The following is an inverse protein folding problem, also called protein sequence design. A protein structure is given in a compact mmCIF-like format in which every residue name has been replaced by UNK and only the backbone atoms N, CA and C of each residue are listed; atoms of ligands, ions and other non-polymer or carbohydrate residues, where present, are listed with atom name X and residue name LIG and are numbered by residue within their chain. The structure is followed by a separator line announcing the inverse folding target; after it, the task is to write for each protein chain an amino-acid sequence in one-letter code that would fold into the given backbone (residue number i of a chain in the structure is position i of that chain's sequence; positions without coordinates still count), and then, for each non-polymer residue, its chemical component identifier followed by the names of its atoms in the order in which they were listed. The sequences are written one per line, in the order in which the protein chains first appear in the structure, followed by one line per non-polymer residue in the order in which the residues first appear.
data_IF_178666788072
#
_entry.id   IF_178666788072
#
_cell.length_a   1.000
_cell.length_b   1.000
_cell.length_c   1.000
_cell.angle_alpha   90.00
_cell.angle_beta   90.00
_cell.angle_gamma   90.00
#
_symmetry.space_group_name_H-M   'P 1'
#
loop_
_entity.id
_entity.type
_entity.pdbx_description
1 polymer ?
2 water ?
#
# COMPACT_ATOMS: atom_id res chain seq x y z
N UNK A 10 38.66 -1.93 6.62
CA UNK A 10 38.16 -0.93 7.61
C UNK A 10 36.72 -1.24 8.03
N UNK A 11 36.44 -1.21 9.35
CA UNK A 11 35.09 -1.43 9.87
C UNK A 11 34.08 -0.34 9.46
N UNK A 12 34.59 0.82 9.05
CA UNK A 12 33.77 1.93 8.54
C UNK A 12 33.18 1.61 7.17
N UNK A 13 34.01 1.12 6.26
CA UNK A 13 33.56 0.78 4.91
C UNK A 13 32.70 -0.48 4.96
N UNK A 14 33.04 -1.39 5.87
CA UNK A 14 32.27 -2.61 6.11
C UNK A 14 30.91 -2.29 6.71
N UNK A 15 30.81 -1.12 7.33
CA UNK A 15 29.57 -0.63 7.92
C UNK A 15 28.70 0.07 6.88
N UNK A 16 29.34 0.79 5.96
CA UNK A 16 28.64 1.48 4.88
C UNK A 16 28.07 0.50 3.86
N UNK A 17 28.82 -0.57 3.59
CA UNK A 17 28.38 -1.62 2.66
C UNK A 17 27.18 -2.40 3.22
N UNK A 18 27.27 -2.78 4.50
CA UNK A 18 26.19 -3.43 5.23
C UNK A 18 24.87 -2.63 5.22
N UNK A 19 24.93 -1.34 5.55
CA UNK A 19 23.77 -0.45 5.49
C UNK A 19 23.18 -0.37 4.09
N UNK A 20 24.07 -0.29 3.10
CA UNK A 20 23.69 -0.26 1.68
C UNK A 20 23.04 -1.57 1.24
N UNK A 21 23.58 -2.68 1.73
CA UNK A 21 23.07 -4.02 1.43
C UNK A 21 21.65 -4.18 2.00
N UNK A 22 21.48 -3.86 3.29
CA UNK A 22 20.17 -4.00 3.93
C UNK A 22 19.14 -3.08 3.28
N UNK A 23 19.55 -1.85 2.99
CA UNK A 23 18.68 -0.88 2.37
C UNK A 23 18.22 -1.30 0.98
N UNK A 24 19.13 -1.80 0.15
CA UNK A 24 18.79 -2.34 -1.17
C UNK A 24 17.75 -3.46 -1.09
N UNK A 25 17.93 -4.37 -0.14
CA UNK A 25 16.98 -5.45 0.10
C UNK A 25 15.58 -4.90 0.41
N UNK A 26 15.49 -3.92 1.31
CA UNK A 26 14.20 -3.32 1.71
C UNK A 26 13.49 -2.55 0.60
N UNK A 27 14.25 -1.80 -0.20
CA UNK A 27 13.68 -1.01 -1.29
C UNK A 27 13.24 -1.85 -2.51
N UNK A 28 13.94 -2.96 -2.75
CA UNK A 28 13.51 -3.95 -3.75
C UNK A 28 12.08 -4.45 -3.43
N UNK A 29 11.76 -4.53 -2.14
CA UNK A 29 10.43 -4.89 -1.66
C UNK A 29 9.45 -3.72 -1.60
N UNK A 30 9.92 -2.51 -1.93
CA UNK A 30 9.06 -1.33 -1.92
C UNK A 30 8.94 -0.73 -0.54
N UNK A 31 9.89 -1.04 0.34
CA UNK A 31 9.92 -0.46 1.68
C UNK A 31 10.81 0.80 1.61
N UNK A 32 10.19 1.90 1.22
CA UNK A 32 10.94 3.04 0.70
C UNK A 32 11.62 3.90 1.76
N UNK A 33 11.12 3.89 2.99
CA UNK A 33 11.75 4.68 4.05
C UNK A 33 13.15 4.14 4.43
N UNK A 34 13.36 2.85 4.19
CA UNK A 34 14.58 2.15 4.61
C UNK A 34 15.79 2.45 3.73
N UNK A 35 16.23 3.71 3.78
CA UNK A 35 17.44 4.18 3.12
C UNK A 35 18.64 3.68 3.90
N UNK A 36 19.86 3.75 3.32
CA UNK A 36 21.05 3.37 4.10
C UNK A 36 21.23 4.19 5.38
N UNK A 37 20.83 5.46 5.36
CA UNK A 37 20.89 6.34 6.53
C UNK A 37 19.85 5.94 7.57
N UNK A 38 18.61 5.68 7.13
CA UNK A 38 17.60 5.13 8.05
C UNK A 38 18.11 3.86 8.74
N UNK A 39 18.72 2.96 7.96
CA UNK A 39 19.28 1.69 8.47
C UNK A 39 20.45 1.89 9.46
N UNK A 40 21.35 2.83 9.16
CA UNK A 40 22.41 3.22 10.10
C UNK A 40 21.81 3.68 11.43
N UNK A 41 20.85 4.60 11.36
CA UNK A 41 20.18 5.14 12.54
C UNK A 41 19.43 4.08 13.35
N UNK A 42 19.01 3.02 12.67
CA UNK A 42 18.27 1.93 13.30
C UNK A 42 19.20 0.86 13.87
N UNK A 43 20.46 1.21 14.10
CA UNK A 43 21.42 0.28 14.67
C UNK A 43 21.89 -0.76 13.68
N UNK A 44 21.91 -0.40 12.39
CA UNK A 44 22.41 -1.25 11.30
C UNK A 44 21.59 -2.54 11.13
N UNK A 45 20.27 -2.40 11.27
CA UNK A 45 19.35 -3.50 11.07
C UNK A 45 18.14 -2.98 10.30
N UNK A 46 17.44 -3.89 9.63
CA UNK A 46 16.22 -3.54 8.93
C UNK A 46 15.14 -3.25 9.95
N UNK A 47 13.97 -2.79 9.49
CA UNK A 47 12.88 -2.45 10.41
C UNK A 47 12.33 -3.65 11.17
N UNK A 48 11.96 -3.41 12.43
CA UNK A 48 11.28 -4.38 13.27
C UNK A 48 9.84 -4.52 12.76
N UNK A 49 9.10 -5.54 13.23
CA UNK A 49 7.69 -5.71 12.85
C UNK A 49 6.81 -4.46 13.07
N UNK A 50 6.97 -3.81 14.22
CA UNK A 50 6.22 -2.60 14.56
C UNK A 50 6.53 -1.40 13.67
N UNK A 51 7.80 -1.19 13.35
CA UNK A 51 8.22 -0.12 12.43
C UNK A 51 7.64 -0.30 11.04
N UNK A 52 7.69 -1.54 10.52
CA UNK A 52 7.08 -1.85 9.21
C UNK A 52 5.58 -1.60 9.18
N UNK A 53 4.88 -2.06 10.21
CA UNK A 53 3.43 -1.96 10.27
C UNK A 53 2.92 -0.55 10.54
N UNK A 54 3.65 0.21 11.36
CA UNK A 54 3.42 1.65 11.48
C UNK A 54 3.52 2.34 10.12
N UNK A 55 4.60 2.07 9.38
CA UNK A 55 4.76 2.68 8.05
C UNK A 55 3.64 2.25 7.09
N UNK A 56 3.46 0.94 6.97
CA UNK A 56 2.40 0.39 6.14
C UNK A 56 1.02 1.04 6.38
N UNK A 57 0.65 1.22 7.65
CA UNK A 57 -0.68 1.72 8.03
C UNK A 57 -0.84 3.24 8.08
N UNK A 58 0.27 3.99 8.18
CA UNK A 58 0.23 5.46 8.27
C UNK A 58 0.92 6.16 7.10
N UNK A 59 1.88 5.47 6.48
CA UNK A 59 2.79 6.04 5.47
C UNK A 59 3.63 7.23 5.97
N UNK A 60 4.05 7.15 7.23
CA UNK A 60 4.98 8.11 7.80
C UNK A 60 6.27 7.36 8.08
N UNK A 61 7.41 8.04 7.95
CA UNK A 61 8.70 7.41 8.19
C UNK A 61 8.78 7.03 9.67
N UNK A 62 9.00 5.73 9.96
CA UNK A 62 9.09 5.29 11.36
C UNK A 62 10.35 5.85 11.98
N UNK A 63 10.25 6.28 13.24
CA UNK A 63 11.41 6.75 13.99
C UNK A 63 12.30 5.53 14.19
N UNK A 64 13.59 5.62 13.80
CA UNK A 64 14.56 4.55 14.08
C UNK A 64 14.70 4.25 15.57
N UNK A 65 14.39 5.22 16.41
CA UNK A 65 14.44 5.07 17.86
C UNK A 65 13.07 4.89 18.52
N UNK A 66 12.09 4.43 17.75
CA UNK A 66 10.80 4.01 18.30
C UNK A 66 10.48 2.59 17.82
N UNK A 67 9.71 1.87 18.63
CA UNK A 67 9.48 0.44 18.48
C UNK A 67 8.07 0.11 17.97
N UNK A 68 7.13 1.03 18.23
CA UNK A 68 5.69 0.96 17.82
C UNK A 68 4.98 -0.32 18.24
N UNK A 69 4.96 -0.56 19.55
CA UNK A 69 4.37 -1.78 20.12
C UNK A 69 2.86 -1.94 19.89
N UNK A 70 2.15 -0.83 19.60
CA UNK A 70 0.71 -0.90 19.37
C UNK A 70 0.40 -1.35 17.95
N UNK A 71 1.40 -1.25 17.07
CA UNK A 71 1.25 -1.61 15.67
C UNK A 71 1.79 -3.02 15.39
N UNK A 72 2.36 -3.65 16.43
CA UNK A 72 2.89 -5.01 16.34
C UNK A 72 1.72 -6.00 16.38
N UNK A 73 0.67 -5.66 17.11
CA UNK A 73 -0.51 -6.53 17.24
C UNK A 73 -1.86 -5.85 16.95
N UNK A 74 -1.83 -4.84 16.09
CA UNK A 74 -3.04 -4.29 15.49
C UNK A 74 -3.08 -4.81 14.06
N UNK A 75 -4.22 -5.37 13.64
CA UNK A 75 -4.33 -5.96 12.30
C UNK A 75 -5.60 -5.61 11.51
N UNK A 76 -5.64 -4.37 11.02
CA UNK A 76 -6.61 -3.95 10.00
C UNK A 76 -5.83 -3.97 8.68
N UNK A 77 -5.17 -2.85 8.35
CA UNK A 77 -4.03 -2.81 7.41
C UNK A 77 -4.30 -2.94 5.90
N UNK A 78 -5.56 -3.12 5.50
CA UNK A 78 -5.92 -3.23 4.08
C UNK A 78 -5.83 -1.91 3.28
N UNK A 79 -5.19 -1.98 2.11
CA UNK A 79 -5.01 -0.85 1.18
C UNK A 79 -4.99 -1.34 -0.27
N UNK A 80 -5.36 -0.48 -1.22
CA UNK A 80 -5.39 -0.84 -2.64
C UNK A 80 -4.54 0.07 -3.52
N UNK A 81 -3.70 -0.54 -4.34
CA UNK A 81 -2.99 0.19 -5.38
C UNK A 81 -3.96 0.56 -6.50
N UNK A 82 -3.49 1.35 -7.47
CA UNK A 82 -4.32 1.69 -8.63
C UNK A 82 -4.54 0.50 -9.57
N UNK A 83 -3.63 -0.48 -9.51
CA UNK A 83 -3.80 -1.74 -10.22
C UNK A 83 -4.96 -2.52 -9.64
N UNK A 84 -4.97 -2.69 -8.31
CA UNK A 84 -6.06 -3.39 -7.63
C UNK A 84 -7.40 -2.71 -7.91
N UNK A 85 -7.44 -1.38 -7.80
CA UNK A 85 -8.65 -0.61 -8.11
C UNK A 85 -9.12 -0.85 -9.55
N UNK A 86 -8.19 -0.87 -10.50
CA UNK A 86 -8.52 -1.12 -11.91
C UNK A 86 -9.02 -2.55 -12.18
N UNK A 87 -8.49 -3.52 -11.43
CA UNK A 87 -8.94 -4.90 -11.58
C UNK A 87 -10.34 -5.09 -10.98
N UNK A 88 -10.60 -4.43 -9.86
CA UNK A 88 -11.93 -4.41 -9.24
C UNK A 88 -12.95 -3.71 -10.14
N UNK A 89 -12.57 -2.57 -10.71
CA UNK A 89 -13.45 -1.81 -11.59
C UNK A 89 -13.77 -2.55 -12.89
N UNK A 90 -12.77 -3.25 -13.43
CA UNK A 90 -12.94 -3.99 -14.68
C UNK A 90 -13.88 -5.18 -14.48
N UNK A 91 -13.70 -5.88 -13.37
CA UNK A 91 -14.59 -6.98 -13.00
C UNK A 91 -16.04 -6.52 -12.82
N UNK A 92 -16.24 -5.40 -12.14
CA UNK A 92 -17.59 -4.87 -11.88
C UNK A 92 -18.26 -4.30 -13.14
N UNK A 93 -17.48 -3.58 -13.96
CA UNK A 93 -18.00 -2.94 -15.17
C UNK A 93 -18.44 -3.95 -16.24
N UNK A 94 -17.60 -4.96 -16.48
CA UNK A 94 -17.91 -6.03 -17.43
C UNK A 94 -18.13 -5.59 -18.87
N UNK A 95 -17.14 -4.93 -19.45
CA UNK A 95 -17.18 -4.55 -20.87
C UNK A 95 -16.68 -5.71 -21.73
N UNK A 96 -17.28 -5.91 -22.93
CA UNK A 96 -16.83 -6.94 -23.89
C UNK A 96 -15.34 -6.84 -24.23
N UNK A 97 -14.72 -7.99 -24.52
CA UNK A 97 -13.26 -8.12 -24.66
C UNK A 97 -12.52 -7.63 -23.41
N UNK A 98 -13.30 -7.39 -22.36
CA UNK A 98 -12.83 -6.93 -21.05
C UNK A 98 -11.99 -5.63 -21.05
N UNK A 99 -12.33 -4.75 -21.99
CA UNK A 99 -11.69 -3.43 -22.13
C UNK A 99 -11.86 -2.56 -20.89
N UNK A 100 -10.90 -1.65 -20.68
CA UNK A 100 -10.92 -0.73 -19.54
C UNK A 100 -12.22 0.06 -19.43
N UNK A 101 -12.74 0.20 -18.19
CA UNK A 101 -13.93 1.03 -17.96
C UNK A 101 -13.62 2.51 -18.21
N UNK A 102 -14.65 3.37 -18.39
CA UNK A 102 -14.44 4.81 -18.48
C UNK A 102 -13.79 5.32 -17.21
N UNK A 103 -13.06 6.43 -17.31
CA UNK A 103 -12.37 7.00 -16.16
C UNK A 103 -13.33 7.42 -15.04
N UNK A 104 -14.50 7.95 -15.43
CA UNK A 104 -15.54 8.31 -14.48
C UNK A 104 -15.97 7.14 -13.58
N UNK A 105 -15.94 5.92 -14.12
CA UNK A 105 -16.23 4.72 -13.34
C UNK A 105 -15.10 4.28 -12.41
N UNK A 106 -13.88 4.26 -12.93
CA UNK A 106 -12.72 3.95 -12.10
C UNK A 106 -12.61 4.94 -10.93
N UNK A 107 -13.04 6.18 -11.16
CA UNK A 107 -13.06 7.21 -10.11
C UNK A 107 -14.08 6.92 -9.01
N UNK A 108 -15.25 6.38 -9.37
CA UNK A 108 -16.25 6.01 -8.37
C UNK A 108 -15.78 4.84 -7.52
N UNK A 109 -15.12 3.88 -8.16
CA UNK A 109 -14.47 2.74 -7.49
C UNK A 109 -13.33 3.20 -6.58
N UNK A 110 -12.46 4.07 -7.08
CA UNK A 110 -11.43 4.71 -6.26
C UNK A 110 -11.99 5.34 -4.97
N UNK A 111 -13.05 6.13 -5.09
CA UNK A 111 -13.68 6.79 -3.96
C UNK A 111 -14.30 5.83 -2.95
N UNK A 112 -14.74 4.67 -3.42
CA UNK A 112 -15.22 3.61 -2.55
C UNK A 112 -14.10 3.04 -1.68
N UNK A 113 -12.95 2.74 -2.29
CA UNK A 113 -11.75 2.33 -1.53
C UNK A 113 -11.26 3.37 -0.51
N UNK A 114 -11.42 4.66 -0.83
CA UNK A 114 -11.09 5.75 0.11
C UNK A 114 -12.04 5.83 1.29
N UNK A 115 -13.34 5.71 1.01
CA UNK A 115 -14.39 5.68 2.03
C UNK A 115 -14.15 4.54 3.02
N UNK A 116 -13.68 3.41 2.50
CA UNK A 116 -13.48 2.19 3.29
C UNK A 116 -12.06 2.05 3.87
N UNK A 117 -11.23 3.08 3.72
CA UNK A 117 -9.83 3.09 4.22
C UNK A 117 -8.95 2.05 3.55
N UNK A 118 -9.20 1.75 2.28
CA UNK A 118 -8.38 0.78 1.59
C UNK A 118 -9.03 -0.57 1.33
N UNK A 119 -10.07 -0.90 2.10
CA UNK A 119 -10.90 -2.10 1.87
C UNK A 119 -11.81 -1.95 0.67
N UNK A 120 -12.22 -3.08 0.10
CA UNK A 120 -13.07 -3.10 -1.08
C UNK A 120 -14.55 -2.87 -0.79
N UNK A 121 -15.35 -2.70 -1.86
CA UNK A 121 -16.77 -2.36 -1.71
C UNK A 121 -17.57 -3.41 -0.93
N UNK A 122 -18.41 -2.95 -0.01
CA UNK A 122 -19.38 -3.81 0.63
C UNK A 122 -20.52 -4.15 -0.35
N UNK A 123 -21.54 -4.86 0.13
CA UNK A 123 -22.65 -5.29 -0.72
C UNK A 123 -23.48 -4.11 -1.22
N UNK A 124 -23.82 -3.20 -0.31
CA UNK A 124 -24.55 -1.99 -0.68
C UNK A 124 -23.80 -1.12 -1.70
N UNK A 125 -22.49 -0.96 -1.50
CA UNK A 125 -21.61 -0.19 -2.41
C UNK A 125 -21.48 -0.88 -3.78
N UNK A 126 -21.44 -2.21 -3.77
CA UNK A 126 -21.41 -3.01 -4.99
C UNK A 126 -22.63 -2.73 -5.87
N UNK A 127 -23.80 -2.66 -5.25
CA UNK A 127 -25.04 -2.27 -5.92
C UNK A 127 -25.02 -0.87 -6.54
N UNK A 128 -24.53 0.12 -5.80
CA UNK A 128 -24.28 1.46 -6.33
C UNK A 128 -23.36 1.43 -7.57
N UNK A 129 -22.24 0.73 -7.46
CA UNK A 129 -21.27 0.63 -8.55
C UNK A 129 -21.82 -0.08 -9.78
N UNK A 130 -22.57 -1.17 -9.56
CA UNK A 130 -23.23 -1.88 -10.64
C UNK A 130 -24.29 -1.02 -11.29
N UNK A 131 -25.08 -0.30 -10.49
CA UNK A 131 -26.01 0.69 -11.05
C UNK A 131 -25.29 1.73 -11.91
N UNK A 132 -24.18 2.25 -11.40
CA UNK A 132 -23.34 3.22 -12.09
C UNK A 132 -22.80 2.70 -13.42
N UNK A 133 -22.23 1.49 -13.41
CA UNK A 133 -21.73 0.82 -14.63
C UNK A 133 -22.79 0.69 -15.71
N UNK A 134 -24.02 0.38 -15.30
CA UNK A 134 -25.11 0.13 -16.25
C UNK A 134 -25.60 1.38 -16.97
N UNK A 135 -25.60 2.50 -16.25
CA UNK A 135 -25.86 3.82 -16.82
C UNK A 135 -24.81 4.29 -17.82
N UNK A 136 -23.56 3.93 -17.58
CA UNK A 136 -22.47 4.38 -18.43
C UNK A 136 -22.32 3.57 -19.71
N UNK A 137 -22.86 2.35 -19.72
CA UNK A 137 -22.85 1.51 -20.92
C UNK A 137 -24.08 1.72 -21.80
N UNK A 138 -25.16 2.23 -21.21
CA UNK A 138 -26.43 2.42 -21.92
C UNK A 138 -26.45 3.72 -22.72
#
# INVERSE_FOLDING_TARGET
GYGVEARGPTPEEAQREKDTRISKKMETMGIYFATPEWVALNGHRGPSPGQLKYWQNTREIPDPNEDYLDYVHAEKSRLASEEQILRAATSIYGAPGQAEPPQAFIDEVAKVYEINHGRGPNQEQMKDLLLTAMEMKHR
#
